data_IF_943801092665
#
_entry.id   IF_943801092665
#
_cell.length_a   1.000
_cell.length_b   1.000
_cell.length_c   1.000
_cell.angle_alpha   90.00
_cell.angle_beta   90.00
_cell.angle_gamma   90.00
#
_symmetry.space_group_name_H-M   'P 1'
#
loop_
_entity.id
_entity.type
_entity.pdbx_description
1 polymer ?
#
# COMPACT_ATOMS: atom_id res chain seq x y z
N UNK A 1 0.40 -19.21 9.51
CA UNK A 1 -0.35 -18.19 10.30
C UNK A 1 -1.39 -19.14 10.78
N UNK A 2 -1.93 -19.38 11.54
CA UNK A 2 -3.38 -19.57 11.73
C UNK A 2 -4.23 -18.86 11.42
N UNK A 3 -5.38 -19.97 10.45
CA UNK A 3 -6.67 -19.29 9.90
C UNK A 3 -7.63 -19.03 11.00
N UNK A 4 -8.51 -17.77 11.18
CA UNK A 4 -9.36 -17.41 11.99
C UNK A 4 -10.25 -16.89 11.44
N UNK A 5 -11.93 -17.07 11.68
CA UNK A 5 -12.90 -16.36 11.25
C UNK A 5 -12.68 -14.80 11.57
N UNK A 6 -12.99 -14.12 10.64
CA UNK A 6 -12.55 -12.30 10.68
C UNK A 6 -13.96 -11.74 11.63
N UNK A 7 -14.73 -12.50 11.81
CA UNK A 7 -15.35 -11.60 12.80
C UNK A 7 -15.15 -11.93 14.59
N UNK A 8 -14.57 -12.99 14.81
CA UNK A 8 -13.77 -13.61 15.91
C UNK A 8 -12.38 -12.41 16.47
N UNK A 9 -11.79 -11.59 15.15
CA UNK A 9 -10.73 -10.78 15.60
C UNK A 9 -11.32 -9.35 16.20
N UNK A 10 -11.44 -9.23 17.11
CA UNK A 10 -11.99 -7.65 18.18
C UNK A 10 -10.59 -7.22 18.57
N UNK A 11 -9.30 -7.99 18.57
CA UNK A 11 -8.09 -6.24 18.84
C UNK A 11 -7.23 -6.85 18.23
N UNK A 12 -7.38 -5.59 16.62
CA UNK A 12 -6.74 -5.79 15.68
C UNK A 12 -5.80 -4.02 15.82
N UNK A 13 -4.70 -4.39 15.35
CA UNK A 13 -3.74 -3.45 15.70
C UNK A 13 -3.38 -2.70 14.38
N UNK A 14 -3.26 -4.03 13.36
CA UNK A 14 -2.84 -3.78 12.03
C UNK A 14 -3.58 -4.56 10.71
N UNK A 15 -3.71 -4.72 9.95
CA UNK A 15 -4.05 -5.29 8.85
C UNK A 15 -3.26 -4.94 7.52
N UNK A 16 -3.00 -6.05 7.08
CA UNK A 16 -1.88 -5.71 6.15
C UNK A 16 -3.06 -5.92 4.89
N UNK A 17 -2.97 -5.32 3.83
CA UNK A 17 -3.56 -5.28 2.56
C UNK A 17 -2.59 -5.35 1.19
N UNK A 18 -3.10 -5.52 -0.05
CA UNK A 18 -2.14 -5.70 -1.47
C UNK A 18 -1.77 -3.74 -1.31
N UNK A 19 -0.81 -3.49 -1.85
CA UNK A 19 -0.42 -1.81 -2.47
C UNK A 19 -0.85 -1.55 -3.62
N UNK A 20 -1.09 -3.33 -4.44
CA UNK A 20 -2.15 -2.79 -5.69
C UNK A 20 -2.93 -3.97 -5.67
N UNK A 21 -3.49 -3.57 -7.03
CA UNK A 21 -4.60 -5.20 -6.71
C UNK A 21 -4.99 -4.44 -8.60
N UNK A 22 -4.76 -5.81 -9.24
CA UNK A 22 -5.06 -5.99 -10.58
C UNK A 22 -6.23 -6.95 -10.41
N UNK A 23 -7.60 -5.83 -10.45
CA UNK A 23 -8.78 -6.78 -10.02
C UNK A 23 -9.93 -6.09 -10.97
N UNK A 24 -10.43 -6.62 -12.12
CA UNK A 24 -11.67 -5.70 -12.61
C UNK A 24 -12.94 -5.09 -11.69
N UNK A 25 -13.22 -5.74 -10.75
CA UNK A 25 -13.85 -5.14 -9.72
C UNK A 25 -13.31 -4.23 -8.59
N UNK A 26 -12.04 -3.62 -9.00
CA UNK A 26 -11.16 -3.24 -7.95
C UNK A 26 -12.21 -2.41 -6.97
N UNK A 27 -13.08 -1.53 -7.20
CA UNK A 27 -13.75 -0.54 -6.17
C UNK A 27 -14.45 -1.41 -4.71
N UNK A 28 -15.04 -2.86 -5.07
CA UNK A 28 -15.28 -3.70 -4.55
C UNK A 28 -14.46 -4.26 -3.68
N UNK A 29 -13.15 -5.25 -4.64
CA UNK A 29 -12.33 -5.89 -3.76
C UNK A 29 -11.75 -4.91 -3.12
N UNK A 30 -11.10 -4.15 -3.32
CA UNK A 30 -10.39 -2.83 -2.25
C UNK A 30 -11.26 -2.89 -1.08
N UNK A 31 -12.27 -2.82 -0.83
CA UNK A 31 -12.97 -3.08 0.58
C UNK A 31 -13.80 -3.41 1.20
N UNK A 32 -13.35 -4.90 0.33
CA UNK A 32 -13.84 -6.16 0.82
C UNK A 32 -12.81 -6.96 1.66
N UNK A 33 -13.96 -7.37 2.78
CA UNK A 33 -13.52 -7.97 4.19
C UNK A 33 -13.91 -9.35 4.03
N UNK A 34 -12.99 -10.27 3.84
CA UNK A 34 -13.08 -12.08 3.92
C UNK A 34 -13.53 -12.00 5.64
N UNK A 35 -14.27 -13.14 5.05
CA UNK A 35 -15.19 -14.20 6.82
C UNK A 35 -13.64 -14.99 7.22
N UNK A 36 -12.36 -15.21 6.60
CA UNK A 36 -11.15 -15.60 7.27
C UNK A 36 -10.47 -14.75 6.95
N UNK A 37 -9.01 -14.80 7.80
CA UNK A 37 -7.87 -13.95 8.02
C UNK A 37 -6.79 -15.06 8.53
N UNK A 38 -5.61 -14.50 8.37
CA UNK A 38 -4.57 -15.13 9.18
C UNK A 38 -3.91 -14.15 9.90
N UNK A 39 -3.68 -14.97 11.00
CA UNK A 39 -3.38 -14.38 12.54
C UNK A 39 -1.85 -14.21 13.05
N UNK A 40 -1.43 -12.95 13.11
CA UNK A 40 0.10 -12.99 13.29
C UNK A 40 0.65 -13.86 14.65
N UNK A 41 1.83 -14.43 15.16
CA UNK A 41 2.21 -14.68 16.47
C UNK A 41 1.72 -13.62 17.72
N UNK A 42 1.31 -11.99 17.24
CA UNK A 42 1.09 -11.17 18.06
C UNK A 42 -0.51 -10.88 18.49
N UNK A 43 -0.85 -11.92 18.07
CA UNK A 43 -2.51 -12.27 17.88
C UNK A 43 -3.42 -10.59 17.37
N UNK A 44 -2.22 -9.85 17.12
CA UNK A 44 -2.98 -8.08 16.72
C UNK A 44 -3.06 -8.06 14.81
N UNK A 45 -2.06 -8.56 14.46
CA UNK A 45 -1.68 -8.49 13.22
C UNK A 45 -2.47 -9.53 12.45
N UNK A 46 -3.16 -8.81 11.38
CA UNK A 46 -4.24 -9.79 10.58
C UNK A 46 -3.63 -10.04 9.33
N UNK A 47 -3.72 -10.89 8.36
CA UNK A 47 -3.60 -10.72 6.96
C UNK A 47 -5.45 -11.18 6.18
N UNK A 48 -5.80 -10.30 5.86
CA UNK A 48 -7.40 -10.77 4.99
C UNK A 48 -6.92 -11.79 3.99
N UNK A 49 -7.72 -13.02 4.18
CA UNK A 49 -7.64 -14.37 3.01
C UNK A 49 -8.42 -13.52 1.69
N UNK A 50 -7.54 -12.83 0.72
CA UNK A 50 -7.67 -12.29 -0.57
C UNK A 50 -6.87 -12.95 -1.55
N UNK A 51 -7.40 -13.18 -2.30
CA UNK A 51 -6.80 -13.88 -3.91
C UNK A 51 -5.80 -13.15 -4.74
N UNK A 52 -5.81 -12.04 -4.43
CA UNK A 52 -4.71 -10.67 -4.86
C UNK A 52 -3.63 -10.08 -3.94
N UNK A 53 -3.50 -11.31 -2.85
CA UNK A 53 -2.27 -10.87 -2.51
C UNK A 53 -0.71 -12.03 -2.92
N UNK A 54 -1.34 -12.58 -3.96
CA UNK A 54 -0.15 -13.19 -4.78
C UNK A 54 0.12 -12.53 -5.72
N UNK A 55 -0.74 -11.37 -6.16
CA UNK A 55 -0.58 -10.85 -7.23
C UNK A 55 0.48 -9.21 -7.06
N UNK A 56 0.07 -9.20 -5.58
CA UNK A 56 0.91 -7.45 -5.22
C UNK A 56 2.19 -7.19 -5.21
N UNK A 57 3.02 -6.61 -5.27
CA UNK A 57 3.96 -6.22 -5.42
C UNK A 57 4.61 -6.08 -3.72
N UNK A 58 3.23 -5.58 -2.98
CA UNK A 58 3.92 -4.85 -1.33
C UNK A 58 2.40 -5.39 -0.77
N UNK A 59 2.77 -5.05 0.72
CA UNK A 59 1.27 -5.87 1.10
C UNK A 59 1.81 -4.78 2.66
N UNK A 60 0.82 -3.68 2.84
CA UNK A 60 0.85 -2.64 3.28
C UNK A 60 0.06 -2.49 4.57
N UNK A 61 0.20 -1.55 5.88
CA UNK A 61 -0.17 -1.65 6.91
C UNK A 61 -1.28 -0.67 7.28
N UNK A 62 -2.54 -1.40 6.60
CA UNK A 62 -3.57 -0.33 7.75
C UNK A 62 -3.73 -0.13 8.94
N UNK A 63 -3.17 0.72 9.83
CA UNK A 63 -3.20 1.41 10.88
C UNK A 63 -5.02 1.39 11.43
N UNK A 64 -5.46 1.06 12.61
CA UNK A 64 -6.85 1.84 12.57
C UNK A 64 -6.94 3.71 13.14
N UNK A 65 -7.65 3.94 12.45
CA UNK A 65 -7.84 5.68 12.54
C UNK A 65 -6.54 5.97 11.70
N UNK A 66 -6.25 5.33 10.80
CA UNK A 66 -4.74 6.10 10.05
C UNK A 66 -5.68 6.03 8.37
N UNK A 67 -4.68 6.16 7.14
CA UNK A 67 -5.19 6.22 5.39
C UNK A 67 -4.67 4.98 5.21
N UNK A 68 -4.91 4.84 3.84
CA UNK A 68 -4.43 3.57 3.25
C UNK A 68 -4.21 4.30 1.62
N UNK A 69 -3.26 4.24 1.04
CA UNK A 69 -3.23 4.64 -0.52
C UNK A 69 -2.77 3.24 -1.14
N UNK A 70 -4.14 2.84 -1.98
CA UNK A 70 -3.71 1.45 -2.83
C UNK A 70 -3.81 2.22 -4.13
N UNK A 71 -3.32 0.94 -5.06
CA UNK A 71 -2.98 1.27 -6.66
C UNK A 71 -3.84 0.35 -7.06
N UNK A 72 -4.89 0.66 -7.82
CA UNK A 72 -5.94 0.54 -9.19
C UNK A 72 -5.18 0.37 -10.43
N UNK A 73 -4.18 -1.50 -10.51
CA UNK A 73 -3.40 -1.27 -11.67
C UNK A 73 -3.80 -1.08 -13.33
N UNK A 74 -5.37 -1.43 -12.92
CA UNK A 74 -6.19 -1.23 -14.47
C UNK A 74 -7.00 -0.13 -15.17
N UNK A 75 -7.10 0.66 -14.11
CA UNK A 75 -7.13 1.96 -14.21
C UNK A 75 -6.16 3.18 -14.03
N UNK A 76 -5.04 2.73 -13.64
CA UNK A 76 -3.69 3.29 -13.55
C UNK A 76 -3.93 4.63 -12.59
N UNK A 77 -4.84 4.59 -11.25
CA UNK A 77 -5.13 5.45 -10.09
C UNK A 77 -4.65 5.24 -9.10
N UNK A 78 -4.31 5.87 -8.27
CA UNK A 78 -4.11 5.55 -6.88
C UNK A 78 -5.20 5.64 -5.81
N UNK A 79 -5.83 5.54 -4.71
CA UNK A 79 -7.43 5.61 -4.12
C UNK A 79 -6.65 5.89 -2.16
N UNK A 80 -7.10 7.19 -1.93
CA UNK A 80 -7.04 7.04 -0.67
C UNK A 80 -8.19 6.39 0.30
N UNK A 81 -8.02 5.49 1.67
CA UNK A 81 -9.22 5.23 2.13
C UNK A 81 -8.69 5.11 3.24
N UNK A 82 -10.04 5.35 4.42
CA UNK A 82 -10.14 5.10 5.54
C UNK A 82 -9.93 4.16 6.38
N UNK A 83 -9.08 3.80 7.25
CA UNK A 83 -9.52 2.52 8.01
C UNK A 83 -10.06 2.73 9.59
N UNK A 84 -11.00 1.85 9.46
CA UNK A 84 -11.53 1.91 10.79
C UNK A 84 -11.03 1.49 11.77
N UNK A 85 -11.95 1.19 13.09
CA UNK A 85 -10.93 0.25 14.43
C UNK A 85 -11.00 -1.28 14.51
N UNK A 86 -11.10 -1.59 13.19
CA UNK A 86 -11.26 -2.76 12.88
C UNK A 86 -10.50 -3.59 12.00
N UNK A 87 -9.86 -2.14 11.16
CA UNK A 87 -8.92 -2.04 10.37
C UNK A 87 -9.84 -2.59 8.60
N UNK A 88 -10.63 -2.39 8.33
CA UNK A 88 -11.25 -2.30 7.02
C UNK A 88 -11.19 -0.82 6.52
N UNK A 89 -11.14 -0.81 5.31
CA UNK A 89 -11.03 -0.05 4.30
C UNK A 89 -12.66 0.68 3.99
N UNK A 90 -12.56 1.90 4.05
CA UNK A 90 -13.92 2.50 3.77
C UNK A 90 -13.85 3.76 2.80
N UNK A 91 -14.40 4.30 2.38
CA UNK A 91 -14.42 5.99 1.86
C UNK A 91 -13.34 6.31 0.53
N UNK A 92 -13.07 5.76 -0.19
CA UNK A 92 -12.39 5.39 -1.74
C UNK A 92 -12.32 6.89 -2.35
N UNK A 93 -11.72 7.63 -1.98
CA UNK A 93 -11.46 8.31 -3.00
C UNK A 93 -9.90 8.54 -3.71
N UNK A 94 -10.01 9.46 -4.58
CA UNK A 94 -9.47 9.04 -5.97
C UNK A 94 -8.20 10.26 -5.30
N UNK A 95 -6.73 9.87 -4.89
CA UNK A 95 -5.49 10.71 -4.25
C UNK A 95 -5.05 11.45 -5.95
N UNK A 96 -4.77 10.35 -6.68
CA UNK A 96 -4.46 10.77 -8.05
C UNK A 96 -4.86 9.79 -9.47
N UNK A 97 -4.70 10.04 -10.55
CA UNK A 97 -4.63 9.43 -12.00
C UNK A 97 -3.92 8.83 -11.79
N UNK A 98 -2.97 7.93 -11.09
CA UNK A 98 -1.19 7.51 -11.32
C UNK A 98 -1.80 6.10 -10.55
N UNK A 99 -0.90 4.99 -10.88
CA UNK A 99 -0.56 4.02 -9.99
C UNK A 99 -0.44 2.56 -10.87
N UNK A 100 0.36 1.85 -10.11
CA UNK A 100 1.13 0.56 -11.30
C UNK A 100 1.03 -0.03 -9.53
N UNK A 101 2.69 -0.66 -9.30
CA UNK A 101 2.61 -1.79 -8.66
C UNK A 101 2.66 -1.64 -7.15
N UNK A 102 3.06 -0.12 -6.23
CA UNK A 102 3.10 0.39 -5.74
C UNK A 102 3.55 1.73 -5.08
N UNK A 103 2.94 1.98 -3.48
CA UNK A 103 3.64 2.88 -3.55
C UNK A 103 4.38 3.32 -1.80
N UNK A 104 4.81 4.42 -1.29
CA UNK A 104 5.50 4.58 -0.52
C UNK A 104 5.11 6.08 0.38
N UNK A 105 5.18 5.98 1.90
CA UNK A 105 5.07 7.25 2.21
C UNK A 105 6.48 7.74 3.53
N UNK A 106 6.51 9.24 3.06
CA UNK A 106 8.02 9.62 3.68
C UNK A 106 7.18 10.27 5.21
N UNK A 107 7.93 10.67 6.08
CA UNK A 107 7.82 11.23 7.52
C UNK A 107 6.81 12.31 7.37
N UNK A 108 6.97 12.75 6.36
CA UNK A 108 6.29 14.57 6.12
C UNK A 108 5.03 14.63 5.61
N UNK A 109 4.71 13.09 4.99
CA UNK A 109 3.33 12.21 4.15
C UNK A 109 3.19 12.73 2.88
N UNK A 110 4.17 12.75 2.27
CA UNK A 110 4.54 12.99 0.87
C UNK A 110 4.39 11.20 0.54
N UNK A 111 4.04 11.31 -0.75
CA UNK A 111 3.37 10.13 -1.07
C UNK A 111 4.25 9.57 -2.51
N UNK A 112 5.16 8.62 -2.41
CA UNK A 112 5.84 8.66 -4.13
C UNK A 112 4.77 6.82 -4.23
N UNK A 113 4.81 7.28 -5.93
CA UNK A 113 3.98 6.22 -6.78
C UNK A 113 4.41 5.78 -7.73
N UNK A 114 4.57 4.08 -7.92
CA UNK A 114 5.83 3.66 -8.83
C UNK A 114 4.53 4.02 -9.77
N UNK A 115 4.67 4.07 -11.56
CA UNK A 115 4.23 4.11 -12.40
C UNK A 115 5.11 4.21 -13.54
N UNK A 116 5.83 3.15 -13.62
CA UNK A 116 7.12 3.44 -14.50
C UNK A 116 8.31 4.33 -14.56
N UNK A 117 7.90 5.22 -13.62
CA UNK A 117 9.02 6.28 -12.36
C UNK A 117 8.39 6.11 -11.15
N UNK A 118 9.11 7.37 -10.62
CA UNK A 118 8.23 7.50 -8.98
C UNK A 118 7.74 8.71 -9.54
N UNK A 119 6.86 9.07 -9.20
CA UNK A 119 5.97 10.05 -8.85
C UNK A 119 5.76 10.82 -7.09
N UNK A 120 6.21 11.98 -7.10
CA UNK A 120 6.20 12.43 -6.08
C UNK A 120 4.74 13.46 -5.67
N UNK A 121 3.89 13.50 -4.96
CA UNK A 121 2.96 13.98 -4.90
C UNK A 121 2.97 14.28 -3.07
N UNK A 122 3.09 15.57 -2.49
CA UNK A 122 2.21 16.20 -0.96
C UNK A 122 1.16 15.24 -0.79
N UNK A 123 0.61 15.36 0.57
CA UNK A 123 -0.65 14.94 1.23
C UNK A 123 -1.29 15.83 0.69
N UNK A 124 -2.01 16.64 -0.22
CA UNK A 124 -2.98 17.36 -0.62
C UNK A 124 -3.16 16.88 -2.37
N UNK A 125 -2.24 16.05 -2.80
CA UNK A 125 -2.43 15.63 -4.28
C UNK A 125 -1.40 16.09 -4.61
N UNK A 126 -0.65 17.37 -4.83
CA UNK A 126 -0.56 18.12 -5.75
C UNK A 126 1.18 17.57 -5.67
N UNK A 127 1.16 17.22 -7.47
CA UNK A 127 2.72 16.65 -7.63
C UNK A 127 3.50 17.64 -7.41
N UNK A 128 4.46 17.10 -6.83
CA UNK A 128 6.09 18.28 -6.63
C UNK A 128 7.31 17.94 -7.37
N UNK A 129 7.51 16.27 -7.60
CA UNK A 129 9.00 16.26 -8.64
C UNK A 129 8.62 15.09 -8.98
N UNK A 130 9.35 14.45 -10.21
CA UNK A 130 9.80 13.14 -10.68
C UNK A 130 11.16 12.75 -10.14
N UNK A 131 11.37 11.25 -10.31
CA UNK A 131 12.28 10.63 -9.75
C UNK A 131 12.21 9.68 -10.83
N UNK A 132 13.52 9.66 -11.91
CA UNK A 132 13.88 8.64 -13.22
C UNK A 132 14.94 7.96 -12.45
N UNK A 133 14.88 6.92 -12.87
CA UNK A 133 15.39 5.22 -12.87
C UNK A 133 15.58 5.06 -14.04
N UNK A 134 16.96 4.18 -14.21
CA UNK A 134 16.99 3.55 -15.78
C UNK A 134 16.55 2.79 -15.45
N UNK A 135 15.81 1.90 -14.92
CA UNK A 135 14.92 0.54 -14.76
C UNK A 135 13.53 1.23 -13.90
N UNK A 136 12.34 0.32 -14.53
CA UNK A 136 11.16 0.36 -14.07
C UNK A 136 10.84 -0.19 -12.32
N UNK A 137 10.69 1.10 -11.91
CA UNK A 137 10.53 0.41 -10.56
C UNK A 137 9.54 -0.66 -10.38
N UNK A 138 9.75 -1.85 -9.58
CA UNK A 138 8.95 -2.68 -8.92
C UNK A 138 8.38 -2.42 -7.79
N UNK A 139 8.68 -2.16 -6.73
CA UNK A 139 8.92 -1.81 -5.34
C UNK A 139 9.51 -0.84 -4.55
N UNK A 140 8.77 -0.44 -3.50
CA UNK A 140 9.75 0.75 -2.41
C UNK A 140 8.86 0.64 -1.47
N UNK A 141 10.11 1.35 -0.45
CA UNK A 141 10.17 1.68 0.83
C UNK A 141 11.07 2.62 1.22
N UNK A 142 10.97 3.07 2.56
CA UNK A 142 11.82 4.50 3.10
C UNK A 142 12.26 3.42 3.96
N UNK A 143 13.78 3.30 4.71
CA UNK A 143 14.47 3.15 5.09
C UNK A 143 15.63 3.72 5.48
N UNK A 144 17.65 3.16 5.57
CA UNK A 144 18.40 3.68 6.27
C UNK A 144 18.54 4.01 7.74
N UNK A 145 19.77 5.03 8.52
CA UNK A 145 19.93 4.98 9.91
C UNK A 145 18.71 6.27 10.11
N UNK A 146 18.35 6.86 9.42
CA UNK A 146 17.77 8.15 9.58
C UNK A 146 16.62 8.23 8.87
N UNK A 147 16.15 7.06 7.99
CA UNK A 147 14.76 7.11 7.42
C UNK A 147 14.73 7.54 5.93
N UNK A 148 15.88 8.46 5.66
CA UNK A 148 15.72 9.14 4.47
C UNK A 148 16.18 8.74 3.20
N UNK A 149 15.99 7.52 3.13
CA UNK A 149 16.55 6.97 2.09
C UNK A 149 15.09 5.72 1.36
N UNK A 150 14.78 6.19 0.03
CA UNK A 150 14.51 5.36 -0.67
C UNK A 150 14.20 4.11 -1.36
N UNK A 151 14.43 2.87 -0.98
CA UNK A 151 15.06 1.94 -1.61
C UNK A 151 13.92 1.53 -2.25
N UNK A 152 14.33 1.31 -3.76
CA UNK A 152 13.67 0.45 -4.88
C UNK A 152 14.17 -0.06 -5.46
N UNK A 153 13.20 -1.20 -6.00
CA UNK A 153 13.62 -2.99 -6.37
C UNK A 153 13.43 -2.88 -7.62
N UNK A 154 13.91 -3.16 -9.00
CA UNK A 154 13.63 -3.54 -9.85
C UNK A 154 13.86 -4.66 -10.59
N UNK A 155 13.90 -4.90 -11.75
CA UNK A 155 14.17 -6.47 -12.06
C UNK A 155 15.03 -6.75 -11.92
N UNK A 156 16.51 -6.04 -12.24
CA UNK A 156 17.20 -6.74 -12.11
C UNK A 156 18.38 -5.47 -10.89
N UNK A 157 18.16 -4.52 -10.34
CA UNK A 157 18.57 -3.48 -9.63
C UNK A 157 18.13 -3.33 -8.25
N UNK A 158 19.06 -2.87 -7.27
CA UNK A 158 18.19 -2.18 -5.97
C UNK A 158 18.69 -0.98 -6.20
N UNK A 159 18.01 0.34 -6.17
CA UNK A 159 18.63 1.63 -6.24
C UNK A 159 18.18 2.09 -4.41
N UNK A 160 18.56 3.05 -4.20
CA UNK A 160 18.92 4.20 -2.76
C UNK A 160 18.56 5.17 -3.19
N UNK A 161 17.77 5.60 -3.17
CA UNK A 161 17.37 7.34 -3.36
C UNK A 161 17.54 8.41 -2.35
N UNK A 162 17.85 9.09 -2.41
CA UNK A 162 18.48 10.01 -1.50
C UNK A 162 17.16 11.18 -1.03
N UNK A 163 16.15 11.09 -0.17
CA UNK A 163 15.38 12.15 0.03
C UNK A 163 15.44 13.64 0.23
N UNK A 164 16.41 13.91 0.54
CA UNK A 164 16.89 14.85 1.23
C UNK A 164 18.61 15.17 0.77
#
# INVERSE_FOLDING_TARGET
MPRAATNGLTQVEKVYYPSSRWHYTFDNAAIYFPDSAFVAPDGVTIIPETYDIGRCAALFPAVPGGKLYVSDEIQKRTLEMDVDSRGLLSNQKLFCPRGETTNAVDKEGNIYIAEGQIFVFDKSGKELRRINLEERPLSMTFGGTDGNTLFVTTETSLYGVRIR
#
